data_IF_728596019948
#
_entry.id   IF_728596019948
#
_cell.length_a   1.000
_cell.length_b   1.000
_cell.length_c   1.000
_cell.angle_alpha   90.00
_cell.angle_beta   90.00
_cell.angle_gamma   90.00
#
_symmetry.space_group_name_H-M   'P 1'
#
loop_
_entity.id
_entity.type
_entity.pdbx_description
1 polymer ?
#
# COMPACT_ATOMS: atom_id res chain seq x y z
N UNK A 1 30.98 6.97 -16.10
CA UNK A 1 29.76 8.10 -16.13
C UNK A 1 29.01 7.32 -17.31
N UNK A 2 27.63 7.19 -16.32
CA UNK A 2 27.30 6.29 -17.77
C UNK A 2 26.23 7.46 -18.02
N UNK A 3 26.35 7.66 -19.54
CA UNK A 3 25.56 8.37 -20.13
C UNK A 3 23.43 8.07 -20.55
N UNK A 4 23.18 7.51 -19.69
CA UNK A 4 21.75 7.23 -19.71
C UNK A 4 20.80 7.41 -18.49
N UNK A 5 20.95 8.51 -18.06
CA UNK A 5 19.70 8.73 -16.76
C UNK A 5 19.09 6.92 -16.38
N UNK A 6 18.63 7.11 -15.46
CA UNK A 6 17.67 5.97 -14.82
C UNK A 6 16.26 6.27 -15.63
N UNK A 7 15.37 5.25 -16.32
CA UNK A 7 14.37 5.91 -16.97
C UNK A 7 13.62 6.24 -16.03
N UNK A 8 12.63 6.91 -15.75
CA UNK A 8 11.33 6.99 -14.71
C UNK A 8 10.66 6.51 -15.82
N UNK A 9 9.57 5.61 -14.58
CA UNK A 9 8.57 4.50 -15.18
C UNK A 9 7.37 5.06 -14.51
N UNK A 10 7.03 6.38 -13.80
CA UNK A 10 6.22 6.88 -13.29
C UNK A 10 6.57 8.61 -12.94
N UNK A 11 6.96 9.17 -14.04
CA UNK A 11 7.03 10.37 -13.66
C UNK A 11 5.47 11.16 -13.50
N UNK A 12 5.58 12.05 -12.47
CA UNK A 12 4.48 12.64 -11.84
C UNK A 12 3.96 14.04 -12.12
N UNK A 13 5.26 14.75 -12.57
CA UNK A 13 5.25 16.48 -12.67
C UNK A 13 4.16 16.78 -13.71
N UNK A 14 3.31 17.44 -13.61
CA UNK A 14 1.92 18.03 -14.13
C UNK A 14 0.90 16.84 -14.30
N UNK A 15 0.80 16.18 -13.80
CA UNK A 15 0.17 14.75 -13.83
C UNK A 15 -0.89 14.96 -12.15
N UNK A 16 -1.72 14.14 -12.34
CA UNK A 16 -3.01 14.29 -10.96
C UNK A 16 -3.07 12.96 -10.48
N UNK A 17 -2.48 13.06 -9.03
CA UNK A 17 -2.59 11.87 -7.75
C UNK A 17 -3.40 11.91 -7.02
N UNK A 18 -4.13 11.23 -7.10
CA UNK A 18 -5.39 10.60 -5.66
C UNK A 18 -4.68 9.27 -4.88
N UNK A 19 -4.86 10.35 -3.46
CA UNK A 19 -3.94 9.00 -2.46
C UNK A 19 -5.30 9.11 -1.29
N UNK A 20 -5.16 7.73 -1.25
CA UNK A 20 -6.22 7.73 0.03
C UNK A 20 -5.47 7.51 1.64
N UNK A 21 -5.87 7.25 2.14
CA UNK A 21 -4.87 7.48 3.44
C UNK A 21 -4.26 8.69 3.45
N UNK A 22 -4.52 9.84 2.99
CA UNK A 22 -3.19 10.83 3.35
C UNK A 22 -3.46 11.68 4.12
N UNK A 23 -4.36 11.53 5.23
CA UNK A 23 -4.47 12.67 6.42
C UNK A 23 -2.88 12.26 7.35
N UNK A 24 -2.56 11.37 7.44
CA UNK A 24 -1.15 10.48 8.37
C UNK A 24 -0.25 9.57 7.85
N UNK A 25 1.00 9.39 8.49
CA UNK A 25 1.79 8.41 8.28
C UNK A 25 2.17 8.46 7.17
N UNK A 26 2.20 7.22 6.07
CA UNK A 26 3.32 7.23 4.72
C UNK A 26 2.12 7.67 3.62
N UNK A 27 0.95 7.97 3.72
CA UNK A 27 0.17 8.71 2.61
C UNK A 27 0.33 10.45 2.71
N UNK A 28 0.55 10.70 4.00
CA UNK A 28 0.90 11.96 4.06
C UNK A 28 2.40 12.41 3.74
N UNK A 29 2.75 11.51 3.37
CA UNK A 29 4.24 11.94 3.55
C UNK A 29 3.97 11.42 2.31
N UNK A 30 3.42 10.21 1.62
CA UNK A 30 3.53 10.00 -0.02
C UNK A 30 3.23 11.32 -0.65
N UNK A 31 1.88 11.93 -0.35
CA UNK A 31 1.53 13.63 -0.69
C UNK A 31 2.08 14.34 -0.60
N UNK A 32 3.31 14.81 0.36
CA UNK A 32 3.62 15.62 -0.02
C UNK A 32 5.21 15.78 -0.68
N UNK A 33 5.49 14.31 -0.82
CA UNK A 33 6.71 14.20 -1.54
C UNK A 33 6.00 14.06 -2.99
N UNK A 34 5.16 14.17 -3.54
CA UNK A 34 4.27 14.04 -5.17
C UNK A 34 4.57 15.11 -5.25
N UNK A 35 4.14 16.01 -4.26
CA UNK A 35 3.80 17.85 -4.57
C UNK A 35 4.61 18.33 -5.20
N UNK A 36 6.07 18.29 -3.87
CA UNK A 36 7.54 18.58 -4.28
C UNK A 36 8.31 18.04 -5.48
N UNK A 37 7.58 16.65 -6.07
CA UNK A 37 8.12 16.14 -7.03
C UNK A 37 7.23 17.02 -8.64
N UNK A 38 6.42 17.81 -8.63
CA UNK A 38 5.75 18.81 -9.36
C UNK A 38 3.93 18.07 -9.99
N UNK A 39 3.85 17.34 -8.86
CA UNK A 39 2.10 16.25 -9.13
C UNK A 39 1.15 17.28 -8.46
N UNK A 40 0.16 17.56 -9.41
CA UNK A 40 -1.36 18.19 -8.67
C UNK A 40 -2.05 16.86 -7.64
N UNK A 41 -2.26 17.01 -6.53
CA UNK A 41 -2.81 15.85 -5.26
C UNK A 41 -3.53 16.26 -4.95
N UNK A 42 -4.46 15.34 -4.70
CA UNK A 42 -6.03 14.73 -4.58
C UNK A 42 -5.40 14.05 -3.38
N UNK A 43 -6.00 14.71 -2.01
CA UNK A 43 -5.88 13.39 -0.76
C UNK A 43 -7.05 13.29 -0.34
N UNK A 44 -7.35 12.05 0.08
CA UNK A 44 -8.54 11.50 0.81
C UNK A 44 -8.33 10.53 2.00
N UNK A 45 -9.56 11.08 3.00
CA UNK A 45 -9.70 10.43 4.21
C UNK A 45 -11.00 10.43 4.67
N UNK A 46 -11.10 10.24 6.18
CA UNK A 46 -12.70 10.46 6.70
C UNK A 46 -12.07 12.02 7.82
N UNK A 47 -11.27 12.18 7.97
CA UNK A 47 -11.10 13.63 9.47
C UNK A 47 -10.43 15.00 8.30
N UNK A 48 -11.55 15.18 8.16
CA UNK A 48 -11.76 16.84 8.01
C UNK A 48 -10.44 17.80 8.34
N UNK A 49 -10.44 17.89 9.55
CA UNK A 49 -9.34 18.16 10.72
C UNK A 49 -8.12 18.33 9.94
N UNK A 50 -7.71 16.91 9.69
CA UNK A 50 -6.38 16.56 10.04
C UNK A 50 -6.01 16.06 8.04
N UNK A 51 -7.06 16.47 7.36
CA UNK A 51 -6.94 16.43 5.91
C UNK A 51 -6.56 18.13 6.12
N UNK A 52 -7.16 19.00 6.40
CA UNK A 52 -6.89 20.31 6.34
C UNK A 52 -5.75 20.45 7.03
N UNK A 53 -4.92 20.29 7.55
CA UNK A 53 -3.69 20.28 8.16
C UNK A 53 -2.25 19.46 7.44
N UNK A 54 -3.12 18.20 6.59
CA UNK A 54 -2.26 17.69 6.17
C UNK A 54 -2.06 18.46 4.58
N UNK A 55 -2.87 19.04 3.95
CA UNK A 55 -3.26 19.44 2.51
C UNK A 55 -2.34 21.37 3.33
N UNK A 56 -2.18 21.59 4.57
CA UNK A 56 -0.96 22.29 4.59
C UNK A 56 0.19 22.21 4.24
N UNK A 57 0.58 20.74 4.70
CA UNK A 57 1.94 20.77 4.55
C UNK A 57 2.06 20.09 2.60
N UNK A 58 1.25 19.72 2.22
CA UNK A 58 1.02 19.20 0.98
C UNK A 58 1.29 20.71 -0.15
N UNK A 59 0.51 21.62 0.02
CA UNK A 59 0.54 23.09 -0.66
C UNK A 59 2.11 23.20 -0.41
N UNK A 60 2.77 23.46 0.81
CA UNK A 60 4.10 23.99 1.00
C UNK A 60 5.23 22.84 0.49
N UNK A 61 5.26 22.08 0.41
CA UNK A 61 6.02 21.14 -0.55
C UNK A 61 6.04 21.11 -2.15
N UNK A 62 5.18 22.30 -2.73
CA UNK A 62 5.06 22.32 -4.18
C UNK A 62 6.39 22.92 -5.03
N UNK A 63 6.29 21.97 -5.44
CA UNK A 63 7.61 22.49 -6.34
C UNK A 63 7.33 23.78 -7.12
N UNK A 64 6.13 24.27 -7.58
CA UNK A 64 5.97 25.33 -8.35
C UNK A 64 4.17 26.10 -7.68
N UNK A 65 4.18 26.55 -6.87
CA UNK A 65 2.51 27.13 -6.28
C UNK A 65 1.70 28.19 -7.17
N UNK A 66 2.55 28.14 -8.41
CA UNK A 66 1.20 28.79 -9.62
C UNK A 66 1.02 27.62 -10.46
N UNK A 67 1.29 26.72 -10.62
CA UNK A 67 0.91 25.69 -11.57
C UNK A 67 0.49 24.60 -10.86
N UNK A 68 0.43 24.28 -9.74
CA UNK A 68 0.16 23.06 -9.16
C UNK A 68 -0.98 23.47 -8.31
N UNK A 69 -1.94 22.21 -8.57
CA UNK A 69 -3.16 22.80 -7.52
C UNK A 69 -3.35 21.16 -6.62
N UNK A 70 -3.75 21.42 -5.51
CA UNK A 70 -4.10 20.52 -4.83
C UNK A 70 -5.41 20.50 -3.57
N UNK A 71 -6.23 19.72 -3.22
CA UNK A 71 -7.46 19.19 -3.08
C UNK A 71 -7.79 18.28 -1.54
N UNK A 72 -8.35 18.28 -1.53
CA UNK A 72 -8.76 17.03 -0.26
C UNK A 72 -10.31 16.92 -0.32
N UNK A 73 -10.81 15.96 -0.13
CA UNK A 73 -11.89 15.10 -0.55
C UNK A 73 -12.26 13.80 0.91
N UNK A 74 -13.36 14.72 1.89
CA UNK A 74 -13.56 13.85 3.01
C UNK A 74 -14.86 12.34 2.66
N UNK A 75 -14.19 11.50 2.81
CA UNK A 75 -14.71 9.93 2.21
C UNK A 75 -14.35 8.97 3.74
N UNK A 76 -14.97 7.78 4.15
CA UNK A 76 -14.91 6.45 4.70
C UNK A 76 -14.65 5.68 3.40
N UNK A 77 -13.14 4.93 3.05
CA UNK A 77 -13.32 3.94 2.14
C UNK A 77 -13.83 2.95 2.54
N UNK A 78 -14.60 2.73 4.03
CA UNK A 78 -15.19 1.07 4.62
C UNK A 78 -16.57 1.53 3.71
N UNK A 79 -17.37 2.50 3.66
CA UNK A 79 -18.29 3.03 3.33
C UNK A 79 -18.48 2.35 1.34
N UNK A 80 -19.93 2.08 1.15
CA UNK A 80 -20.39 1.54 -0.03
C UNK A 80 -20.54 2.62 -0.92
N UNK A 81 -19.89 2.63 -2.30
CA UNK A 81 -19.90 3.48 -3.47
C UNK A 81 -19.38 5.63 -3.19
N UNK A 82 -18.46 4.52 -2.15
CA UNK A 82 -17.41 6.20 -1.63
C UNK A 82 -16.65 6.44 -3.06
N UNK A 83 -16.33 5.34 -3.58
CA UNK A 83 -14.83 5.01 -4.75
C UNK A 83 -15.60 6.55 -5.90
N UNK A 84 -16.78 5.75 -6.52
CA UNK A 84 -17.76 6.78 -7.15
C UNK A 84 -17.75 8.01 -7.30
N UNK A 85 -18.35 8.75 -5.65
CA UNK A 85 -18.33 9.56 -5.52
C UNK A 85 -16.59 10.52 -5.82
N UNK A 86 -15.98 10.05 -5.23
CA UNK A 86 -14.92 10.62 -4.64
C UNK A 86 -14.31 10.76 -6.00
N UNK A 87 -14.31 9.67 -7.12
CA UNK A 87 -13.74 9.66 -8.49
C UNK A 87 -14.47 11.08 -9.38
N UNK A 88 -15.92 11.31 -9.44
CA UNK A 88 -16.60 12.14 -9.62
C UNK A 88 -16.12 13.51 -9.54
N UNK A 89 -15.93 13.49 -8.09
CA UNK A 89 -15.43 14.74 -7.25
C UNK A 89 -14.11 14.98 -7.69
N UNK A 90 -13.25 14.33 -7.93
CA UNK A 90 -11.71 14.59 -8.41
C UNK A 90 -12.23 15.09 -10.26
N UNK A 91 -12.38 14.40 -10.72
CA UNK A 91 -12.68 14.80 -12.08
C UNK A 91 -13.24 16.38 -12.45
N UNK A 92 -14.34 16.68 -11.33
CA UNK A 92 -15.23 17.86 -11.59
C UNK A 92 -13.96 18.69 -11.16
N UNK A 93 -13.49 18.57 -10.25
CA UNK A 93 -12.18 19.66 -9.82
C UNK A 93 -11.10 19.67 -10.71
N UNK A 94 -10.91 18.15 -11.70
CA UNK A 94 -9.83 18.42 -12.30
C UNK A 94 -10.10 18.57 -13.79
N UNK A 95 -10.90 19.51 -14.05
CA UNK A 95 -11.92 20.11 -15.60
C UNK A 95 -12.95 18.80 -16.48
N UNK A 96 -12.71 17.92 -15.66
CA UNK A 96 -13.58 16.35 -16.28
C UNK A 96 -12.60 15.63 -16.66
N UNK A 97 -11.02 15.85 -16.22
CA UNK A 97 -10.37 14.72 -16.87
C UNK A 97 -10.14 13.80 -15.13
N UNK A 98 -9.73 12.43 -15.43
CA UNK A 98 -9.98 11.88 -14.52
C UNK A 98 -8.23 12.02 -14.04
N UNK A 99 -8.27 11.45 -12.53
CA UNK A 99 -6.70 11.48 -11.93
C UNK A 99 -5.71 10.62 -13.27
N UNK A 100 -4.25 10.39 -12.85
CA UNK A 100 -3.86 9.85 -13.97
C UNK A 100 -3.11 8.68 -12.85
N UNK A 101 -2.97 8.65 -11.46
CA UNK A 101 -2.32 8.08 -10.23
C UNK A 101 -3.33 7.81 -9.38
N UNK A 102 -3.28 6.66 -9.25
CA UNK A 102 -4.38 6.94 -7.79
C UNK A 102 -3.80 5.21 -7.03
N UNK A 103 -3.17 6.08 -5.71
CA UNK A 103 -2.80 5.53 -4.74
C UNK A 103 -3.39 4.77 -3.61
N UNK A 104 -3.97 3.56 -2.80
CA UNK A 104 -4.74 3.14 -2.48
C UNK A 104 -3.98 3.01 -0.85
N UNK A 105 -3.87 3.88 -0.04
CA UNK A 105 -2.88 3.76 0.90
C UNK A 105 -3.30 3.71 2.54
N UNK A 106 -4.69 3.71 2.32
CA UNK A 106 -5.86 3.89 3.38
C UNK A 106 -5.45 2.21 3.94
N UNK A 107 -5.52 2.29 5.12
CA UNK A 107 -5.94 0.93 5.46
C UNK A 107 -5.81 0.94 7.47
N UNK A 108 -5.82 -0.11 8.22
CA UNK A 108 -5.88 -0.39 9.30
C UNK A 108 -5.05 -1.67 9.65
N UNK A 109 -4.78 -1.18 10.81
CA UNK A 109 -4.15 -3.06 12.01
C UNK A 109 -4.85 -3.36 13.18
N UNK A 110 -5.46 -4.22 13.09
CA UNK A 110 -6.13 -4.82 14.39
C UNK A 110 -5.65 -6.37 14.76
N UNK A 111 -4.30 -6.15 15.46
CA UNK A 111 -3.64 -7.59 15.62
C UNK A 111 -4.30 -8.13 17.22
N UNK A 112 -4.10 -9.58 16.71
CA UNK A 112 -5.40 -10.22 18.10
C UNK A 112 -5.24 -12.01 17.54
N UNK A 113 -5.15 -12.82 18.43
CA UNK A 113 -4.76 -14.07 18.17
C UNK A 113 -6.15 -13.99 17.76
N UNK A 114 -6.49 -15.72 16.81
CA UNK A 114 -7.42 -15.73 15.82
C UNK A 114 -8.65 -16.28 16.74
N UNK A 115 -8.40 -16.96 17.94
CA UNK A 115 -9.60 -17.47 18.99
C UNK A 115 -9.95 -16.44 19.88
N UNK A 116 -9.34 -14.91 19.80
CA UNK A 116 -10.31 -14.28 21.01
C UNK A 116 -11.32 -13.41 20.10
N UNK A 117 -11.92 -12.81 21.52
CA UNK A 117 -13.27 -12.38 21.17
C UNK A 117 -13.39 -11.16 20.29
N UNK A 118 -14.16 -11.46 19.67
CA UNK A 118 -14.02 -9.94 18.28
C UNK A 118 -13.00 -10.53 17.15
N UNK A 119 -12.56 -11.66 17.27
CA UNK A 119 -11.60 -11.33 15.70
C UNK A 119 -12.24 -11.27 14.66
N UNK A 120 -13.57 -12.25 14.62
CA UNK A 120 -13.85 -12.28 13.55
C UNK A 120 -14.61 -10.64 12.91
N UNK A 121 -15.25 -9.94 14.06
CA UNK A 121 -15.37 -8.30 13.92
C UNK A 121 -14.06 -8.02 13.26
N UNK A 122 -12.85 -7.46 13.76
CA UNK A 122 -11.88 -7.52 13.48
C UNK A 122 -11.28 -7.71 12.18
N UNK A 123 -11.36 -9.36 11.80
CA UNK A 123 -11.30 -9.44 10.28
C UNK A 123 -11.83 -8.74 9.29
N UNK A 124 -13.46 -8.40 9.66
CA UNK A 124 -14.41 -7.86 8.90
C UNK A 124 -13.91 -6.63 8.37
N UNK A 125 -13.82 -5.81 9.68
CA UNK A 125 -13.14 -4.45 9.42
C UNK A 125 -12.22 -4.40 8.62
N UNK A 126 -11.00 -5.45 9.06
CA UNK A 126 -9.76 -4.92 7.97
C UNK A 126 -9.88 -5.33 7.07
N UNK A 127 -10.90 -5.81 6.07
CA UNK A 127 -11.07 -6.21 4.48
C UNK A 127 -12.05 -5.32 4.56
N UNK A 128 -12.99 -4.60 5.21
CA UNK A 128 -13.60 -3.59 4.69
C UNK A 128 -13.05 -2.68 4.32
N UNK A 129 -11.93 -2.23 4.88
CA UNK A 129 -10.82 -0.91 4.67
C UNK A 129 -9.96 -1.22 3.79
N UNK A 130 -9.75 -2.42 4.19
CA UNK A 130 -8.01 -2.58 3.26
C UNK A 130 -7.96 -3.48 1.62
N UNK A 131 -9.12 -4.12 1.92
CA UNK A 131 -9.30 -4.81 0.41
C UNK A 131 -10.20 -4.09 -0.06
N UNK A 132 -11.62 -3.66 0.38
CA UNK A 132 -13.16 -3.41 -0.16
C UNK A 132 -12.69 -2.17 -0.76
N UNK A 133 -12.04 -1.00 0.44
CA UNK A 133 -11.80 0.24 -0.20
C UNK A 133 -11.07 0.67 -1.25
N UNK A 134 -10.37 -0.46 -1.36
CA UNK A 134 -8.97 -0.17 -2.59
C UNK A 134 -9.72 -1.10 -3.85
N UNK A 135 -10.01 -2.01 -3.51
CA UNK A 135 -10.91 -2.78 -4.28
C UNK A 135 -12.05 -1.99 -5.16
N UNK A 136 -13.27 -1.29 -4.63
CA UNK A 136 -13.80 -0.12 -5.36
C UNK A 136 -13.03 0.98 -5.86
N UNK A 137 -12.33 1.47 -5.20
CA UNK A 137 -11.67 2.35 -5.36
C UNK A 137 -10.99 2.51 -7.37
N UNK A 138 -10.31 0.93 -7.05
CA UNK A 138 -9.66 0.38 -8.72
C UNK A 138 -10.69 0.42 -9.81
N UNK A 139 -11.78 -0.31 -8.99
CA UNK A 139 -13.02 -0.32 -10.10
C UNK A 139 -13.55 1.03 -10.63
N UNK A 140 -13.59 1.76 -9.73
CA UNK A 140 -14.23 3.25 -10.08
C UNK A 140 -13.49 3.79 -10.99
N UNK A 141 -12.34 3.87 -10.78
CA UNK A 141 -10.94 4.78 -11.73
C UNK A 141 -10.78 3.88 -13.12
N UNK A 142 -11.32 2.42 -13.14
CA UNK A 142 -10.61 1.74 -14.29
C UNK A 142 -11.81 1.95 -15.10
N UNK A 143 -13.11 2.09 -14.58
CA UNK A 143 -14.17 2.29 -15.30
C UNK A 143 -14.65 3.46 -16.19
N UNK A 144 -13.48 4.64 -15.85
CA UNK A 144 -13.53 6.07 -16.70
C UNK A 144 -12.34 5.82 -17.30
N UNK A 145 -10.87 5.43 -16.89
CA UNK A 145 -10.12 4.56 -17.54
C UNK A 145 -9.69 3.86 -18.85
N UNK A 146 -10.92 3.12 -18.62
CA UNK A 146 -11.33 1.82 -19.82
C UNK A 146 -12.52 2.48 -20.73
N UNK A 147 -13.31 3.24 -20.46
CA UNK A 147 -14.16 3.49 -21.37
C UNK A 147 -13.94 3.84 -22.65
N UNK A 148 -14.15 3.54 -23.99
CA UNK A 148 -13.84 3.96 -25.32
C UNK A 148 -13.27 5.08 -25.72
N UNK A 149 -14.24 6.05 -25.27
CA UNK A 149 -13.85 7.36 -25.39
C UNK A 149 -12.53 8.01 -24.52
N UNK A 150 -12.20 7.29 -23.80
CA UNK A 150 -10.92 7.39 -23.25
C UNK A 150 -9.84 6.92 -23.51
N UNK A 151 -9.91 6.13 -24.73
CA UNK A 151 -8.68 5.36 -25.56
C UNK A 151 -7.35 6.22 -25.78
N UNK A 152 -5.99 5.91 -25.61
CA UNK A 152 -4.82 6.82 -25.92
C UNK A 152 -4.45 7.09 -27.14
N UNK A 153 -5.29 8.59 -27.42
CA UNK A 153 -5.19 8.95 -28.74
C UNK A 153 -3.92 9.25 -29.55
N UNK A 154 -2.24 8.76 -29.08
CA UNK A 154 -0.83 8.90 -29.23
C UNK A 154 -0.31 7.84 -28.68
N UNK A 155 0.34 7.00 -29.73
CA UNK A 155 1.23 5.35 -29.96
C UNK A 155 1.86 5.63 -28.75
N UNK A 156 2.18 5.18 -27.44
CA UNK A 156 3.37 5.84 -26.39
C UNK A 156 2.60 6.37 -25.07
N UNK A 157 1.27 7.17 -25.56
CA UNK A 157 0.88 7.56 -24.54
C UNK A 157 1.55 7.30 -22.38
N UNK A 158 1.65 8.20 -21.78
CA UNK A 158 2.07 7.98 -19.94
C UNK A 158 1.33 6.94 -19.95
N UNK A 159 1.00 5.85 -19.30
CA UNK A 159 0.40 5.08 -18.87
C UNK A 159 0.04 5.40 -17.13
N UNK A 160 -1.38 5.66 -17.07
CA UNK A 160 -1.71 5.26 -15.50
C UNK A 160 -1.13 4.60 -14.54
N UNK A 161 -1.87 5.00 -13.36
CA UNK A 161 -0.92 3.80 -12.43
C UNK A 161 -2.11 3.29 -11.11
N UNK A 162 -2.41 2.29 -10.95
CA UNK A 162 -3.33 1.91 -9.41
C UNK A 162 -1.73 1.21 -8.78
N UNK A 163 -1.99 2.15 -7.86
CA UNK A 163 -1.22 1.35 -6.62
C UNK A 163 -1.32 1.42 -5.25
N UNK A 164 -1.46 -0.12 -4.90
CA UNK A 164 -2.26 -0.80 -3.85
C UNK A 164 -1.14 -0.39 -2.87
N UNK A 165 -1.55 -0.56 -1.20
CA UNK A 165 -0.41 -0.52 -0.16
C UNK A 165 -0.70 -1.87 0.79
N UNK A 166 0.25 -2.80 0.23
CA UNK A 166 0.22 -3.88 1.10
C UNK A 166 0.47 -4.22 2.44
N UNK A 167 1.57 -4.84 3.02
CA UNK A 167 2.49 -4.79 4.31
C UNK A 167 3.17 -6.14 4.08
N UNK A 168 4.22 -5.97 3.99
CA UNK A 168 5.36 -7.63 4.16
C UNK A 168 4.32 -8.71 5.03
N UNK A 169 3.77 -8.32 5.85
CA UNK A 169 2.54 -9.39 6.05
C UNK A 169 1.82 -10.01 5.10
N UNK A 170 1.95 -9.80 4.17
CA UNK A 170 1.11 -10.20 2.91
C UNK A 170 2.14 -10.86 2.09
N UNK A 171 3.72 -11.39 2.28
CA UNK A 171 4.57 -12.10 2.27
C UNK A 171 5.16 -12.92 3.25
N UNK A 172 4.59 -12.51 4.29
CA UNK A 172 5.56 -13.39 5.78
C UNK A 172 4.04 -13.53 6.94
N UNK A 173 3.83 -14.43 7.70
CA UNK A 173 2.79 -14.54 8.36
C UNK A 173 3.56 -14.35 10.09
N UNK A 174 2.94 -13.85 10.88
CA UNK A 174 3.39 -14.15 12.01
C UNK A 174 2.06 -14.05 12.75
N UNK A 175 2.34 -14.55 14.15
CA UNK A 175 1.09 -14.93 15.30
C UNK A 175 0.96 -13.55 15.92
N UNK A 176 -0.66 -13.25 15.92
CA UNK A 176 -1.36 -12.07 16.36
C UNK A 176 -2.15 -11.24 14.84
N UNK A 177 -1.12 -11.69 13.66
CA UNK A 177 -1.93 -10.80 12.47
C UNK A 177 -3.28 -11.89 11.70
N UNK A 178 -3.73 -12.80 12.31
CA UNK A 178 -4.95 -13.56 11.47
C UNK A 178 -5.75 -12.40 11.25
N UNK A 179 -6.78 -11.58 11.79
CA UNK A 179 -7.43 -10.78 11.20
C UNK A 179 -6.82 -9.54 10.14
N UNK A 180 -5.69 -8.73 10.50
CA UNK A 180 -5.10 -8.22 9.69
C UNK A 180 -4.31 -9.28 8.25
N UNK A 181 -3.70 -9.71 8.10
CA UNK A 181 -2.80 -10.18 7.27
C UNK A 181 -3.94 -11.00 5.56
N UNK A 182 -4.93 -11.56 6.52
CA UNK A 182 -5.62 -12.10 5.19
C UNK A 182 -6.08 -11.15 4.25
N UNK A 183 -6.34 -9.47 4.77
CA UNK A 183 -6.91 -8.60 3.68
C UNK A 183 -5.29 -8.10 2.89
N UNK A 184 -4.50 -8.08 3.38
CA UNK A 184 -3.30 -7.34 2.87
C UNK A 184 -3.02 -8.78 1.66
N UNK A 185 -2.75 -9.82 1.56
CA UNK A 185 -2.80 -11.01 0.72
C UNK A 185 -3.87 -10.82 -0.42
N UNK A 186 -5.31 -10.61 0.02
CA UNK A 186 -6.00 -10.63 -0.91
C UNK A 186 -5.61 -9.23 -2.09
N UNK A 187 -5.47 -7.93 -1.44
CA UNK A 187 -4.81 -7.30 -2.52
C UNK A 187 -3.64 -7.69 -3.47
N UNK A 188 -2.55 -8.30 -3.15
CA UNK A 188 -1.70 -9.26 -4.25
C UNK A 188 -2.52 -9.61 -4.66
N UNK A 189 -3.64 -10.73 -4.63
CA UNK A 189 -4.43 -11.43 -5.74
C UNK A 189 -5.52 -10.91 -6.48
N UNK A 190 -5.85 -9.54 -5.88
CA UNK A 190 -6.76 -8.73 -6.74
C UNK A 190 -5.07 -7.99 -7.69
N UNK A 191 -4.63 -7.57 -7.74
CA UNK A 191 -3.50 -6.57 -8.35
C UNK A 191 -2.67 -7.69 -9.35
N UNK A 192 -2.70 -8.82 -8.98
CA UNK A 192 -2.09 -10.10 -10.48
C UNK A 192 -3.06 -10.30 -11.16
N UNK A 193 -4.43 -10.76 -10.57
CA UNK A 193 -5.27 -10.34 -11.52
C UNK A 193 -5.76 -9.38 -12.38
N UNK A 194 -5.90 -7.95 -11.90
CA UNK A 194 -5.90 -7.03 -12.96
C UNK A 194 -4.56 -6.61 -13.88
N UNK A 195 -3.77 -7.19 -13.65
CA UNK A 195 -2.00 -6.81 -13.99
C UNK A 195 -2.50 -7.63 -15.67
N UNK A 196 -3.32 -8.81 -15.20
CA UNK A 196 -3.72 -9.93 -16.53
C UNK A 196 -4.82 -9.35 -17.08
N UNK A 197 -5.62 -8.69 -16.32
CA UNK A 197 -7.27 -8.04 -17.12
C UNK A 197 -6.46 -6.79 -18.32
N UNK A 198 -5.80 -6.32 -17.75
CA UNK A 198 -5.25 -4.78 -18.75
C UNK A 198 -4.89 -5.19 -19.90
N UNK A 199 -4.17 -6.36 -20.15
CA UNK A 199 -3.93 -6.51 -21.32
C UNK A 199 -5.01 -6.42 -22.54
N UNK A 200 -6.49 -7.00 -21.80
CA UNK A 200 -7.40 -6.86 -22.72
C UNK A 200 -7.60 -5.26 -23.24
N UNK A 201 -6.89 -4.11 -22.95
CA UNK A 201 -6.90 -3.02 -23.19
C UNK A 201 -5.78 -2.18 -23.91
N UNK A 202 -5.02 -2.65 -24.92
CA UNK A 202 -3.38 -2.15 -25.43
C UNK A 202 -4.01 -0.85 -25.74
N UNK A 203 -5.11 -0.37 -25.81
CA UNK A 203 -5.00 1.49 -26.65
C UNK A 203 -5.38 2.23 -24.92
N UNK A 204 -5.39 1.70 -24.13
CA UNK A 204 -5.37 2.12 -22.62
C UNK A 204 -4.43 1.91 -21.48
N UNK A 205 -3.31 2.57 -21.51
CA UNK A 205 -2.17 1.97 -20.90
C UNK A 205 -2.22 2.00 -19.78
N UNK A 206 -2.32 0.98 -18.75
CA UNK A 206 -2.18 1.16 -17.22
C UNK A 206 -1.64 0.00 -16.47
N UNK A 207 -0.73 0.56 -15.83
CA UNK A 207 0.38 -0.29 -14.86
C UNK A 207 -0.39 -0.48 -13.42
N UNK A 208 -0.47 -1.92 -12.68
CA UNK A 208 -0.61 -1.73 -11.38
C UNK A 208 0.66 -1.60 -10.43
N UNK A 209 0.83 -1.99 -9.25
CA UNK A 209 1.58 -1.73 -8.54
C UNK A 209 1.63 -2.38 -6.74
N UNK A 210 2.36 -2.65 -6.13
CA UNK A 210 1.49 -3.76 -4.88
C UNK A 210 2.65 -3.25 -4.11
N UNK A 211 3.05 -2.01 -3.27
CA UNK A 211 3.65 -1.48 -2.17
C UNK A 211 4.06 -2.13 -1.11
N UNK A 212 4.83 -2.68 -0.63
CA UNK A 212 5.05 -3.76 1.01
C UNK A 212 5.58 -2.94 2.20
N UNK A 213 5.06 -1.60 3.14
CA UNK A 213 5.83 -1.52 3.76
C UNK A 213 5.86 -2.42 4.97
N UNK A 214 6.95 -2.17 5.67
CA UNK A 214 7.49 -3.15 6.87
C UNK A 214 6.73 -2.12 8.34
N UNK A 215 6.99 -1.91 9.08
CA UNK A 215 6.68 -1.23 10.51
C UNK A 215 6.94 0.17 10.43
N UNK A 216 5.94 0.95 10.31
CA UNK A 216 6.01 2.41 10.13
C UNK A 216 5.71 3.10 11.83
N UNK A 217 6.82 3.94 11.96
CA UNK A 217 6.30 4.72 13.29
C UNK A 217 5.18 5.73 12.78
N UNK A 218 3.80 5.43 13.07
CA UNK A 218 2.65 6.35 12.87
C UNK A 218 1.71 6.50 13.86
N UNK A 219 0.81 7.12 13.89
CA UNK A 219 -0.25 7.38 14.84
C UNK A 219 -0.97 6.06 14.47
N UNK A 220 -1.08 5.48 13.17
CA UNK A 220 -1.84 4.18 13.18
C UNK A 220 -1.03 3.13 13.96
N UNK A 221 0.40 2.90 14.00
CA UNK A 221 1.04 1.93 14.78
C UNK A 221 0.95 1.79 15.79
N UNK A 222 0.76 3.07 16.38
CA UNK A 222 0.21 3.25 18.02
C UNK A 222 -0.89 2.63 18.29
N UNK A 223 -1.92 2.78 17.63
CA UNK A 223 -3.18 2.04 17.74
C UNK A 223 -3.49 0.73 17.62
N UNK A 224 -2.49 0.16 16.75
CA UNK A 224 -2.08 -0.95 16.52
C UNK A 224 -1.26 -1.61 17.80
N UNK A 225 -0.71 -0.72 17.91
CA UNK A 225 0.21 -1.46 19.85
C UNK A 225 -0.83 -1.59 20.67
N UNK A 226 -2.00 -1.11 21.05
CA UNK A 226 -3.34 -0.93 21.69
C UNK A 226 -4.20 -2.40 22.17
N UNK A 227 -4.06 -2.99 20.98
CA UNK A 227 -4.71 -4.46 20.90
C UNK A 227 -3.47 -6.12 20.18
N UNK A 228 -2.29 -5.03 20.33
CA UNK A 228 -1.33 -6.09 19.93
C UNK A 228 -0.64 -7.43 20.79
N UNK A 229 -1.11 -8.74 20.77
CA UNK A 229 -0.62 -9.73 21.89
C UNK A 229 0.68 -9.54 22.06
N UNK A 230 1.02 -9.56 23.33
CA UNK A 230 2.31 -10.26 24.13
C UNK A 230 3.70 -11.01 23.15
N UNK A 231 2.84 -11.48 22.77
CA UNK A 231 3.90 -12.81 21.77
C UNK A 231 4.21 -12.27 20.90
N UNK A 232 3.27 -11.32 20.02
CA UNK A 232 3.71 -10.50 18.51
C UNK A 232 4.28 -9.50 19.08
N UNK A 233 4.24 -8.64 19.92
CA UNK A 233 5.33 -7.36 20.49
C UNK A 233 6.76 -8.22 21.05
N UNK A 234 6.55 -9.83 21.44
CA UNK A 234 8.30 -10.36 21.89
C UNK A 234 8.84 -10.22 20.10
N UNK A 235 7.97 -11.01 19.47
CA UNK A 235 8.73 -11.16 18.02
C UNK A 235 9.23 -9.83 17.14
N UNK A 236 8.40 -9.17 17.43
CA UNK A 236 9.14 -7.66 16.68
C UNK A 236 9.84 -6.59 17.19
N UNK A 237 10.25 -7.05 18.51
CA UNK A 237 11.30 -6.22 19.19
C UNK A 237 12.43 -5.79 18.31
N UNK A 238 13.11 -7.06 17.44
CA UNK A 238 14.32 -7.00 16.78
C UNK A 238 13.86 -6.38 15.38
N UNK A 239 12.69 -5.73 14.66
CA UNK A 239 12.26 -5.36 13.81
C UNK A 239 12.57 -3.57 13.82
N UNK A 240 12.85 -3.69 12.70
CA UNK A 240 13.86 -2.18 11.99
C UNK A 240 12.16 -1.79 12.17
N UNK A 241 12.39 -0.26 12.77
CA UNK A 241 10.82 0.81 12.84
C UNK A 241 11.24 1.97 11.51
N UNK A 242 10.71 2.14 10.62
CA UNK A 242 11.00 3.61 9.75
C UNK A 242 10.29 4.57 9.60
N UNK A 243 10.67 5.64 9.55
CA UNK A 243 9.78 6.79 9.49
C UNK A 243 8.86 7.00 8.10
N UNK A 244 7.57 7.71 8.54
CA UNK A 244 6.79 7.48 6.96
C UNK A 244 7.62 8.46 5.97
N UNK A 245 8.27 8.98 6.02
CA UNK A 245 8.77 10.13 4.99
C UNK A 245 9.91 8.94 4.28
N UNK A 246 10.31 8.21 5.05
CA UNK A 246 11.52 7.14 4.24
C UNK A 246 11.02 5.64 3.71
N UNK A 247 9.56 5.63 5.10
CA UNK A 247 8.98 4.54 3.69
C UNK A 247 8.20 5.12 2.52
N UNK A 248 7.64 6.50 2.85
CA UNK A 248 6.95 7.30 1.09
C UNK A 248 8.15 6.79 -0.09
N UNK A 249 9.35 7.61 0.70
CA UNK A 249 10.17 7.90 -0.26
C UNK A 249 11.15 6.44 -1.35
N UNK A 250 10.90 5.83 -0.26
CA UNK A 250 11.26 4.45 -0.89
C UNK A 250 10.00 3.82 -1.73
N UNK A 251 9.00 4.00 -1.09
CA UNK A 251 8.13 3.79 -2.20
C UNK A 251 7.79 4.49 -3.78
N UNK A 252 7.80 5.40 -3.54
CA UNK A 252 8.55 6.39 -4.90
C UNK A 252 9.14 6.04 -5.43
N UNK A 253 10.58 6.09 -5.06
CA UNK A 253 11.80 5.45 -6.18
C UNK A 253 11.20 4.22 -6.45
N UNK A 254 10.47 2.70 -5.62
CA UNK A 254 10.67 1.88 -6.60
C UNK A 254 9.75 1.79 -7.68
N UNK A 255 8.72 2.84 -7.27
CA UNK A 255 7.41 3.26 -8.25
C UNK A 255 7.97 3.42 -9.67
N UNK A 256 8.89 4.79 -9.60
CA UNK A 256 9.81 5.37 -10.35
C UNK A 256 10.66 4.21 -11.40
N UNK A 257 11.29 3.24 -10.87
CA UNK A 257 12.04 2.07 -10.90
C UNK A 257 10.85 1.44 -12.03
N UNK A 258 9.76 1.47 -11.65
CA UNK A 258 9.14 0.39 -12.91
C UNK A 258 8.84 -1.09 -11.91
N UNK A 259 8.38 -0.46 -10.78
CA UNK A 259 8.77 -2.06 -9.75
C UNK A 259 7.10 -2.61 -9.76
N UNK A 260 6.83 -3.95 -10.09
CA UNK A 260 5.56 -4.11 -9.87
C UNK A 260 5.17 -4.42 -8.24
N UNK A 261 6.40 -5.45 -7.59
CA UNK A 261 6.03 -5.09 -6.75
C UNK A 261 7.02 -4.62 -5.37
N UNK A 262 7.05 -3.03 -4.99
CA UNK A 262 8.00 -2.25 -4.24
C UNK A 262 7.66 -3.18 -2.79
N UNK A 263 9.02 -3.38 -2.02
CA UNK A 263 9.27 -4.05 -1.07
C UNK A 263 10.74 -2.42 -0.55
N UNK A 264 10.70 -2.04 0.97
CA UNK A 264 11.36 -1.21 1.50
C UNK A 264 12.58 -1.63 1.83
N UNK A 265 13.01 -2.86 2.36
CA UNK A 265 14.21 -3.26 2.65
C UNK A 265 14.77 -4.44 1.62
N UNK A 266 16.28 -4.47 1.91
CA UNK A 266 16.64 -5.96 1.44
C UNK A 266 15.87 -7.23 1.52
N UNK A 267 15.39 -7.46 3.03
CA UNK A 267 14.70 -8.89 3.76
C UNK A 267 13.38 -9.06 3.29
N UNK A 268 12.64 -7.50 2.99
CA UNK A 268 11.31 -7.30 2.25
C UNK A 268 11.30 -7.98 0.51
N UNK A 269 12.79 -7.85 0.20
CA UNK A 269 12.95 -8.41 -1.23
C UNK A 269 13.46 -9.53 -1.15
N UNK A 270 13.81 -10.21 -0.05
CA UNK A 270 14.09 -11.22 -0.26
C UNK A 270 12.83 -12.36 0.25
N UNK A 271 11.99 -11.82 0.87
CA UNK A 271 10.39 -12.33 1.62
C UNK A 271 9.94 -12.11 -0.10
N UNK A 272 9.59 -10.99 -0.72
CA UNK A 272 9.07 -11.27 -2.45
C UNK A 272 9.71 -12.07 -2.71
N UNK A 273 10.79 -12.33 -3.61
CA UNK A 273 11.15 -13.50 -4.39
C UNK A 273 10.77 -14.99 -3.70
N UNK A 274 10.78 -15.07 -2.28
CA UNK A 274 10.44 -16.41 -1.88
C UNK A 274 8.86 -16.93 -2.07
N UNK A 275 8.23 -15.66 -2.40
CA UNK A 275 6.67 -16.09 -2.76
C UNK A 275 5.82 -15.29 -3.98
N UNK A 276 6.94 -14.86 -4.78
CA UNK A 276 6.80 -14.68 -5.74
C UNK A 276 5.94 -15.44 -6.79
N UNK A 277 6.22 -16.67 -6.52
CA UNK A 277 5.19 -17.69 -7.80
C UNK A 277 4.74 -17.23 -9.03
N UNK A 278 3.35 -16.92 -9.52
CA UNK A 278 3.20 -16.67 -11.02
C UNK A 278 3.11 -15.05 -11.08
N UNK A 279 3.35 -14.24 -9.94
CA UNK A 279 3.27 -13.04 -9.97
C UNK A 279 4.04 -12.21 -10.46
N UNK A 280 4.16 -11.09 -11.59
CA UNK A 280 4.97 -10.56 -12.73
C UNK A 280 6.33 -9.91 -11.32
N UNK A 281 7.52 -10.14 -12.33
CA UNK A 281 8.77 -9.67 -11.38
C UNK A 281 9.20 -8.67 -11.91
N UNK A 282 10.07 -8.18 -10.71
CA UNK A 282 10.67 -6.40 -11.37
C UNK A 282 11.73 -7.11 -11.94
N UNK A 283 12.58 -7.80 -12.15
CA UNK A 283 13.18 -8.51 -12.78
C UNK A 283 13.54 -10.16 -13.27
N UNK A 284 13.27 -10.40 -13.85
CA UNK A 284 12.83 -12.11 -14.27
C UNK A 284 13.67 -12.89 -14.02
N UNK A 285 15.29 -12.56 -14.27
CA UNK A 285 16.50 -13.44 -13.98
C UNK A 285 16.82 -13.37 -12.37
N UNK A 286 16.40 -11.73 -12.17
CA UNK A 286 17.23 -11.74 -10.74
C UNK A 286 15.78 -12.51 -9.83
N UNK A 287 14.97 -11.83 -9.53
CA UNK A 287 14.08 -12.47 -9.17
C UNK A 287 13.94 -13.76 -8.93
N UNK A 288 13.88 -14.91 -10.41
CA UNK A 288 14.02 -16.26 -10.24
C UNK A 288 14.87 -16.60 -9.58
N UNK A 289 16.01 -16.34 -9.74
CA UNK A 289 17.33 -16.70 -9.29
C UNK A 289 17.36 -16.72 -8.19
N UNK A 290 17.22 -15.74 -6.98
CA UNK A 290 17.00 -15.53 -5.71
C UNK A 290 15.77 -16.28 -5.25
N UNK A 291 14.95 -16.50 -5.90
CA UNK A 291 13.43 -17.18 -5.71
C UNK A 291 13.81 -19.08 -5.32
N UNK A 292 15.06 -19.35 -6.00
CA UNK A 292 15.72 -20.79 -5.64
C UNK A 292 15.97 -20.99 -4.68
N UNK A 293 16.53 -20.06 -3.68
CA UNK A 293 17.48 -19.99 -2.88
C UNK A 293 16.54 -19.84 -1.44
N UNK A 294 15.87 -18.94 -1.78
CA UNK A 294 15.10 -18.15 -0.57
C UNK A 294 14.26 -19.55 0.66
N UNK A 295 13.70 -20.07 -0.52
CA UNK A 295 13.23 -21.69 0.16
C UNK A 295 14.08 -22.01 1.00
N UNK A 296 15.52 -22.14 0.87
CA UNK A 296 16.12 -23.03 2.00
C UNK A 296 16.45 -21.53 3.22
N UNK A 297 16.85 -20.71 2.97
CA UNK A 297 16.34 -19.67 4.46
C UNK A 297 15.11 -19.72 4.69
N UNK A 298 14.24 -19.61 4.36
CA UNK A 298 13.03 -19.96 4.99
C UNK A 298 12.62 -21.13 5.64
N UNK A 299 13.42 -22.81 5.49
CA UNK A 299 13.59 -23.57 6.12
C UNK A 299 14.04 -23.19 7.63
N UNK A 300 15.08 -22.79 7.91
CA UNK A 300 15.72 -21.74 9.07
C UNK A 300 14.94 -20.88 9.75
N UNK A 301 15.10 -19.86 9.27
CA UNK A 301 13.91 -18.82 10.24
C UNK A 301 12.26 -19.48 10.28
N UNK A 302 11.77 -20.05 9.45
CA UNK A 302 10.99 -20.58 9.96
C UNK A 302 10.63 -21.32 11.37
N UNK A 303 11.90 -22.59 11.11
CA UNK A 303 12.13 -23.41 12.55
C UNK A 303 12.36 -21.95 13.72
N UNK A 304 13.36 -21.45 13.87
CA UNK A 304 13.99 -20.15 14.50
C UNK A 304 12.48 -19.77 15.29
N UNK A 305 11.48 -19.08 14.12
CA UNK A 305 10.30 -18.18 15.00
C UNK A 305 9.54 -19.43 15.67
N UNK A 306 8.98 -20.90 14.66
CA UNK A 306 8.75 -22.27 15.64
C UNK A 306 9.15 -22.14 17.29
N UNK A 307 10.02 -21.86 17.07
CA UNK A 307 10.96 -22.22 18.71
C UNK A 307 10.62 -21.06 19.25
N UNK A 308 11.10 -19.75 18.63
CA UNK A 308 10.39 -18.78 19.86
C UNK A 308 9.08 -18.74 20.28
N UNK A 309 7.94 -19.20 19.58
CA UNK A 309 6.66 -18.98 19.55
C UNK A 309 6.36 -20.07 20.86
N UNK A 310 6.88 -21.26 20.56
CA UNK A 310 6.82 -22.27 21.22
C UNK A 310 7.35 -22.49 22.82
N UNK A 311 8.70 -21.80 22.66
CA UNK A 311 9.50 -21.60 23.64
C UNK A 311 8.71 -20.12 24.80
N UNK A 312 7.95 -18.87 24.00
CA UNK A 312 7.18 -18.20 24.69
C UNK A 312 5.82 -18.72 25.36
N UNK A 313 5.14 -19.40 24.48
CA UNK A 313 3.86 -20.64 25.23
C UNK A 313 4.74 -21.44 26.52
N UNK A 314 5.90 -22.47 26.48
CA UNK A 314 6.27 -22.59 27.61
C UNK A 314 6.70 -21.83 28.69
N UNK A 315 6.68 -20.58 28.97
CA UNK A 315 7.22 -20.03 29.83
C UNK A 315 6.24 -18.98 29.98
N UNK A 316 5.69 -18.88 29.49
CA UNK A 316 3.50 -18.26 29.83
C UNK A 316 2.97 -18.50 29.95
N UNK A 317 2.46 -20.32 29.49
CA UNK A 317 1.20 -20.47 30.07
C UNK A 317 0.16 -20.49 28.70
N UNK A 318 -1.08 -20.09 28.97
CA UNK A 318 -2.28 -20.08 28.11
C UNK A 318 -2.62 -18.91 27.48
N UNK A 319 -2.20 -18.58 26.23
CA UNK A 319 -2.41 -17.01 25.97
C UNK A 319 -3.70 -16.34 26.63
N UNK A 320 -4.83 -17.19 27.24
CA UNK A 320 -5.30 -16.24 27.38
C UNK A 320 -5.22 -15.63 29.13
N UNK A 321 -4.09 -15.96 29.33
CA UNK A 321 -3.68 -15.67 30.72
C UNK A 321 -3.26 -14.40 30.58
N UNK A 322 -2.63 -13.75 29.35
CA UNK A 322 -1.93 -12.55 28.59
C UNK A 322 -2.53 -11.61 27.65
N UNK A 323 -4.39 -12.16 27.60
CA UNK A 323 -4.89 -11.25 26.82
C UNK A 323 -5.16 -9.89 27.82
N UNK A 324 -4.84 -8.79 26.38
CA UNK A 324 -5.32 -7.29 27.35
C UNK A 324 -6.79 -7.75 27.46
N UNK A 325 -7.23 -6.93 28.30
CA UNK A 325 -8.58 -6.76 28.72
C UNK A 325 -8.80 -5.41 27.53
N UNK A 326 -9.89 -6.05 26.87
CA UNK A 326 -10.65 -4.87 26.36
C UNK A 326 -10.90 -3.53 27.23
#
# INVERSE_FOLDING_TARGET
MGLFGKKNHMPVEGRTVLVTGASEGMGRSAAVQLAAKGANVIIVSRNVGRLEEALVEVKAAAKSSQTQRFLYISADVSEKDFAERVVAEAMAWNGGAAPDIVWCVAGMSTPMLWADDGAMDAARRNMDVNYFGAAEMSRAILRVWLAPENAAAIPNAQPKHIIFTASVLALFAIVGYGPYSPSKWALRGLADTLAMELQLYPDHPVRVHVVYPATITSPGFDRENLTKPAITVELEKAEPQETPDTVARRAIDGLEAGHYFVTMSFLGNLMRCGIIGASPRNNWFLDTLIGWFVPIIYFFVLRDFDGQVRGWAKKHGHPSAHAKKP
#
